data_IF_337216003542
#
_entry.id   IF_337216003542
#
_cell.length_a   1.000
_cell.length_b   1.000
_cell.length_c   1.000
_cell.angle_alpha   90.00
_cell.angle_beta   90.00
_cell.angle_gamma   90.00
#
_symmetry.space_group_name_H-M   'P 1'
#
loop_
_entity.id
_entity.type
_entity.pdbx_description
1 polymer ?
#
# COMPACT_ATOMS: atom_id res chain seq x y z
N UNK A 1 26.97 29.79 37.16
CA UNK A 1 25.24 30.36 35.83
C UNK A 1 26.04 29.33 34.57
N UNK A 2 24.91 27.63 35.37
CA UNK A 2 25.10 26.76 34.23
C UNK A 2 26.30 26.12 33.74
N UNK A 3 26.64 25.15 34.42
CA UNK A 3 27.29 23.73 33.71
C UNK A 3 26.12 23.33 32.56
N UNK A 4 25.95 23.18 31.71
CA UNK A 4 25.65 22.65 30.39
C UNK A 4 25.64 20.85 30.85
N UNK A 5 24.73 19.87 30.76
CA UNK A 5 24.59 18.48 31.21
C UNK A 5 25.19 18.24 29.58
N UNK A 6 26.29 17.44 29.38
CA UNK A 6 26.65 17.06 27.87
C UNK A 6 25.65 15.39 27.74
N UNK A 7 25.09 15.15 28.88
CA UNK A 7 24.37 13.81 29.14
C UNK A 7 23.04 14.13 27.83
N UNK A 8 22.43 14.84 27.48
CA UNK A 8 21.41 15.03 26.71
C UNK A 8 20.96 14.68 25.29
N UNK A 9 22.16 14.82 24.63
CA UNK A 9 22.26 14.66 23.03
C UNK A 9 22.52 13.23 22.94
N UNK A 10 22.83 12.28 23.32
CA UNK A 10 23.22 10.51 23.26
C UNK A 10 22.16 9.95 22.77
N UNK A 11 20.59 10.11 23.57
CA UNK A 11 19.13 9.58 23.66
C UNK A 11 18.29 10.26 22.44
N UNK A 12 18.60 11.15 21.88
CA UNK A 12 17.80 11.74 21.11
C UNK A 12 17.72 11.11 19.60
N UNK A 13 18.25 10.50 19.43
CA UNK A 13 18.92 9.62 18.22
C UNK A 13 18.83 8.22 17.91
N UNK A 14 18.46 7.43 19.16
CA UNK A 14 17.65 6.45 18.96
C UNK A 14 16.75 5.64 18.67
N UNK A 15 15.22 6.83 18.64
CA UNK A 15 13.95 6.93 18.99
C UNK A 15 13.28 6.50 17.69
N UNK A 16 13.98 7.09 16.77
CA UNK A 16 13.36 6.52 15.04
C UNK A 16 13.80 5.45 14.48
N UNK A 17 14.74 4.12 14.92
CA UNK A 17 15.03 3.46 14.25
C UNK A 17 13.27 2.43 14.54
N UNK A 18 12.41 2.36 13.19
CA UNK A 18 11.48 1.59 13.03
C UNK A 18 12.26 -0.06 13.63
N UNK A 19 11.32 -0.21 14.29
CA UNK A 19 11.81 -1.25 14.71
C UNK A 19 10.90 -2.33 14.00
N UNK A 20 12.13 -2.74 12.84
CA UNK A 20 11.98 -4.18 11.86
C UNK A 20 11.21 -5.27 12.81
N UNK A 21 10.12 -5.14 12.37
CA UNK A 21 9.72 -6.63 12.74
C UNK A 21 10.90 -7.88 12.20
N UNK A 22 10.77 -9.23 13.38
CA UNK A 22 11.51 -10.41 13.10
C UNK A 22 10.90 -11.10 11.64
N UNK A 23 10.40 -10.66 11.04
CA UNK A 23 9.78 -11.16 9.12
C UNK A 23 10.98 -10.11 8.05
N UNK A 24 10.87 -9.05 9.02
CA UNK A 24 11.74 -7.97 7.94
C UNK A 24 13.16 -8.39 8.25
N UNK A 25 13.46 -8.54 9.35
CA UNK A 25 14.87 -8.54 9.64
C UNK A 25 15.14 -9.92 8.87
N UNK A 26 14.52 -10.62 8.65
CA UNK A 26 15.02 -12.33 8.23
C UNK A 26 14.68 -12.25 6.81
N UNK A 27 14.27 -11.14 6.31
CA UNK A 27 14.31 -10.77 5.02
C UNK A 27 15.11 -10.35 4.49
N UNK A 28 16.14 -9.36 5.14
CA UNK A 28 17.12 -8.59 5.21
C UNK A 28 18.46 -9.77 4.84
N UNK A 29 18.57 -10.09 5.88
CA UNK A 29 19.36 -11.84 6.10
C UNK A 29 19.03 -12.50 4.91
N UNK A 30 18.61 -12.76 4.30
CA UNK A 30 18.09 -13.27 3.08
C UNK A 30 18.62 -12.65 1.83
N UNK A 31 18.45 -11.42 1.68
CA UNK A 31 18.85 -10.83 0.77
C UNK A 31 20.40 -10.45 1.23
N UNK A 32 21.25 -10.13 2.17
CA UNK A 32 22.70 -10.02 2.62
C UNK A 32 23.40 -11.38 1.80
N UNK A 33 22.73 -12.64 2.22
CA UNK A 33 23.39 -13.95 1.65
C UNK A 33 23.44 -13.98 0.11
N UNK A 34 23.16 -13.41 -0.77
CA UNK A 34 22.77 -13.77 -2.21
C UNK A 34 24.21 -12.76 -2.73
N UNK A 35 24.59 -13.47 -3.83
CA UNK A 35 25.11 -12.30 -5.00
C UNK A 35 24.77 -10.72 -4.99
N UNK A 36 26.15 -10.06 -5.31
CA UNK A 36 24.57 -8.66 -5.67
C UNK A 36 24.15 -8.78 -7.07
N UNK A 37 24.47 -9.75 -7.63
CA UNK A 37 23.83 -9.46 -9.44
C UNK A 37 21.92 -9.96 -8.65
N UNK A 38 22.19 -10.95 -7.85
CA UNK A 38 21.35 -11.51 -7.33
C UNK A 38 20.29 -10.45 -6.71
N UNK A 39 20.97 -9.90 -5.95
CA UNK A 39 20.16 -8.57 -4.95
C UNK A 39 19.43 -7.93 -5.89
N UNK A 40 20.20 -7.22 -6.88
CA UNK A 40 19.37 -6.44 -7.82
C UNK A 40 18.28 -6.93 -8.31
N UNK A 41 18.14 -8.04 -9.00
CA UNK A 41 17.23 -8.94 -10.09
C UNK A 41 16.15 -9.26 -8.43
N UNK A 42 16.05 -9.68 -7.66
CA UNK A 42 15.13 -9.69 -6.58
C UNK A 42 14.66 -8.46 -6.24
N UNK A 43 15.68 -7.33 -6.21
CA UNK A 43 14.96 -6.02 -5.66
C UNK A 43 13.50 -5.47 -6.97
N UNK A 44 14.19 -5.64 -8.42
CA UNK A 44 13.44 -5.46 -9.29
C UNK A 44 12.02 -6.08 -9.28
N UNK A 45 12.07 -7.65 -8.84
CA UNK A 45 10.52 -8.17 -8.57
C UNK A 45 9.91 -7.75 -7.18
N UNK A 46 10.89 -7.57 -5.59
CA UNK A 46 10.49 -7.33 -4.89
C UNK A 46 9.55 -5.33 -5.52
N UNK A 47 9.89 -4.79 -5.67
CA UNK A 47 9.33 -3.30 -6.21
C UNK A 47 8.01 -3.11 -7.08
N UNK A 48 8.41 -4.49 -7.80
CA UNK A 48 6.49 -4.59 -8.65
C UNK A 48 5.86 -5.29 -7.55
N UNK A 49 5.99 -6.46 -7.17
CA UNK A 49 4.98 -6.86 -6.12
C UNK A 49 4.86 -6.36 -4.66
N UNK A 50 5.54 -5.06 -4.56
CA UNK A 50 4.82 -3.95 -3.55
C UNK A 50 4.32 -3.09 -3.78
N UNK A 51 4.18 -2.90 -4.94
CA UNK A 51 3.34 -1.64 -5.99
C UNK A 51 1.78 -2.25 -5.80
N UNK A 52 1.87 -3.37 -6.35
CA UNK A 52 0.80 -4.52 -6.26
C UNK A 52 0.08 -4.57 -4.98
N UNK A 53 0.76 -4.81 -4.58
CA UNK A 53 0.24 -4.66 -3.32
C UNK A 53 -0.29 -3.34 -2.61
N UNK A 54 0.53 -2.07 -2.89
CA UNK A 54 -0.25 -1.26 -2.29
C UNK A 54 -1.28 -0.92 -3.38
N UNK A 55 -1.51 -1.36 -4.50
CA UNK A 55 -2.93 -0.43 -4.97
C UNK A 55 -4.07 -1.46 -4.54
N UNK A 56 -3.74 -3.03 -4.07
CA UNK A 56 -4.68 -3.43 -3.47
C UNK A 56 -5.17 -3.21 -2.15
N UNK A 57 -4.28 -2.99 -1.66
CA UNK A 57 -4.86 -2.06 0.21
C UNK A 57 -5.56 -1.26 -0.38
N UNK A 58 -4.75 -0.12 -1.59
CA UNK A 58 -6.04 1.32 -1.80
C UNK A 58 -7.47 0.69 -2.44
N UNK A 59 -7.28 -0.30 -3.12
CA UNK A 59 -8.74 -0.27 -3.83
C UNK A 59 -9.48 -1.34 -2.51
N UNK A 60 -9.39 -1.99 -1.81
CA UNK A 60 -9.81 -2.42 -0.81
C UNK A 60 -10.11 -1.64 0.12
N UNK A 61 -9.34 -0.75 0.94
CA UNK A 61 -10.13 0.61 1.56
C UNK A 61 -11.16 1.45 0.86
N UNK A 62 -10.92 1.31 -0.55
CA UNK A 62 -11.94 2.44 -1.19
C UNK A 62 -12.92 1.60 -1.37
N UNK A 63 -13.25 0.32 -1.51
CA UNK A 63 -14.11 -0.93 -1.64
C UNK A 63 -14.90 -1.10 -0.42
N UNK A 64 -14.34 -1.55 0.57
CA UNK A 64 -15.31 -1.44 1.66
C UNK A 64 -15.85 0.19 2.23
N UNK A 65 -15.55 1.15 1.87
CA UNK A 65 -16.39 2.95 1.91
C UNK A 65 -17.30 2.79 1.10
N UNK A 66 -17.20 2.08 0.01
CA UNK A 66 -18.09 2.37 -1.09
C UNK A 66 -19.06 0.99 -1.77
N UNK A 67 -19.23 0.38 -0.84
CA UNK A 67 -19.56 -0.98 -1.46
C UNK A 67 -21.22 -1.09 -1.50
N UNK A 68 -21.61 -0.89 -0.09
CA UNK A 68 -23.20 -0.45 -0.30
C UNK A 68 -23.90 0.64 -1.18
N UNK A 69 -22.96 1.47 -1.65
CA UNK A 69 -23.02 2.63 -2.83
C UNK A 69 -23.31 1.89 -4.56
N UNK A 70 -22.11 0.96 -4.47
CA UNK A 70 -21.75 0.12 -5.30
C UNK A 70 -23.06 -1.03 -5.64
N UNK A 71 -23.77 -1.50 -4.80
CA UNK A 71 -24.65 -2.70 -4.70
C UNK A 71 -26.02 -1.85 -5.00
N UNK A 72 -26.27 -0.83 -4.34
CA UNK A 72 -27.03 -0.11 -4.89
C UNK A 72 -27.61 0.82 -6.20
N UNK A 73 -26.91 1.04 -6.70
CA UNK A 73 -25.79 1.85 -8.05
C UNK A 73 -26.43 0.61 -9.20
N UNK A 74 -25.72 -0.88 -8.70
CA UNK A 74 -25.61 -1.99 -9.40
C UNK A 74 -27.49 -2.13 -9.73
N UNK A 75 -28.05 -2.56 -8.60
CA UNK A 75 -29.21 -2.87 -8.39
C UNK A 75 -30.31 -1.70 -9.23
N UNK A 76 -29.91 -0.58 -9.05
CA UNK A 76 -30.74 0.60 -9.78
C UNK A 76 -30.38 0.38 -11.42
N UNK A 77 -29.26 -0.03 -11.75
CA UNK A 77 -29.09 0.28 -13.24
C UNK A 77 -29.89 -1.20 -13.82
N UNK A 78 -30.14 -2.43 -12.90
CA UNK A 78 -30.65 -3.30 -13.60
C UNK A 78 -32.54 -3.09 -13.55
N UNK A 79 -32.65 -2.05 -12.84
CA UNK A 79 -34.46 -1.50 -12.55
C UNK A 79 -34.22 -1.17 -14.00
N UNK A 80 -33.72 0.27 -14.28
CA UNK A 80 -33.14 1.21 -14.99
C UNK A 80 -33.42 0.06 -16.82
N UNK A 81 -32.44 -0.80 -16.77
CA UNK A 81 -32.31 -1.69 -18.23
C UNK A 81 -34.09 -2.49 -18.16
N UNK A 82 -34.35 -2.85 -17.00
CA UNK A 82 -35.62 -3.54 -17.19
C UNK A 82 -36.82 -2.66 -17.67
N UNK A 83 -36.92 -1.73 -17.34
CA UNK A 83 -37.42 -0.05 -17.57
C UNK A 83 -37.71 0.24 -18.55
N UNK A 84 -36.60 -0.37 -19.73
CA UNK A 84 -36.05 0.47 -20.56
C UNK A 84 -35.44 1.84 -20.83
N UNK A 85 -35.07 2.07 -19.85
CA UNK A 85 -34.20 3.46 -19.07
C UNK A 85 -32.88 3.57 -19.52
N UNK A 86 -32.23 2.42 -19.55
CA UNK A 86 -31.15 2.52 -19.99
C UNK A 86 -30.34 3.52 -21.86
N UNK A 87 -29.55 3.43 -21.33
CA UNK A 87 -28.76 3.75 -22.48
C UNK A 87 -27.36 3.30 -22.24
N UNK A 88 -26.96 2.69 -23.86
CA UNK A 88 -25.25 2.43 -24.05
C UNK A 88 -24.56 3.29 -23.61
N UNK A 89 -23.60 2.62 -23.08
CA UNK A 89 -21.91 3.29 -22.39
C UNK A 89 -21.67 4.15 -23.62
N UNK A 90 -21.66 5.36 -23.83
CA UNK A 90 -20.91 6.87 -24.17
C UNK A 90 -19.21 6.76 -23.97
N UNK A 91 -18.33 6.04 -24.62
CA UNK A 91 -16.88 6.29 -24.09
C UNK A 91 -16.02 7.44 -24.39
N UNK A 92 -16.55 8.23 -25.40
CA UNK A 92 -16.66 9.87 -26.01
C UNK A 92 -16.26 10.86 -24.27
N UNK A 93 -17.58 10.33 -23.57
CA UNK A 93 -18.02 11.23 -22.19
C UNK A 93 -16.95 10.83 -21.25
N UNK A 94 -16.23 9.73 -20.91
CA UNK A 94 -15.79 9.11 -19.67
C UNK A 94 -14.17 9.72 -19.50
#
# INVERSE_FOLDING_TARGET
MLEFDKKATGQVLKENAVMSSPAIATVIKMMESLPEDVQDRVIEHLQEYLADLQDELKWEKSFKKTQQQLIASAQRAKREIAEGLAKPMDYDQL
#
